data_IF_234157949336
#
_entry.id   IF_234157949336
#
_cell.length_a   1.000
_cell.length_b   1.000
_cell.length_c   1.000
_cell.angle_alpha   90.00
_cell.angle_beta   90.00
_cell.angle_gamma   90.00
#
_symmetry.space_group_name_H-M   'P 1'
#
loop_
_entity.id
_entity.type
_entity.pdbx_description
1 polymer ?
#
# COMPACT_ATOMS: atom_id res chain seq x y z
N UNK A 1 -2.71 -3.99 1.44
CA UNK A 1 -3.71 -4.35 1.31
C UNK A 1 -3.77 -5.47 1.32
N UNK A 2 -4.70 -5.97 2.01
CA UNK A 2 -5.32 -7.75 2.14
C UNK A 2 -5.35 -8.80 1.00
N UNK A 3 -5.01 -8.75 -0.06
CA UNK A 3 -5.42 -9.34 -1.04
C UNK A 3 -5.53 -10.64 -0.67
N UNK A 4 -5.12 -11.24 0.32
CA UNK A 4 -5.59 -12.54 -0.14
C UNK A 4 -6.44 -12.86 0.84
N UNK A 5 -7.75 -11.90 1.64
CA UNK A 5 -8.86 -12.08 1.99
C UNK A 5 -9.87 -12.03 0.92
N UNK A 6 -9.95 -10.89 0.28
CA UNK A 6 -10.17 -10.56 -1.22
C UNK A 6 -10.07 -11.85 -2.40
N UNK A 7 -8.85 -12.35 -2.89
CA UNK A 7 -9.09 -13.39 -3.52
C UNK A 7 -9.54 -14.70 -2.70
N UNK A 8 -9.71 -14.64 -1.33
CA UNK A 8 -10.30 -16.17 -0.87
C UNK A 8 -12.01 -15.68 -1.25
N UNK A 9 -12.06 -14.42 -0.59
CA UNK A 9 -13.50 -14.18 -0.85
C UNK A 9 -14.13 -14.54 -2.50
N UNK A 10 -13.53 -14.14 -3.35
CA UNK A 10 -13.77 -14.49 -4.76
C UNK A 10 -14.25 -16.25 -4.69
N UNK A 11 -13.13 -16.89 -4.20
CA UNK A 11 -13.25 -17.87 -4.27
C UNK A 11 -13.99 -18.80 -3.47
N UNK A 12 -14.46 -18.45 -2.75
CA UNK A 12 -15.74 -18.90 -1.89
C UNK A 12 -16.90 -18.93 -2.33
N UNK A 13 -17.35 -17.49 -2.85
CA UNK A 13 -18.21 -16.85 -3.02
C UNK A 13 -18.93 -17.09 -4.81
N UNK A 14 -18.48 -18.12 -5.38
CA UNK A 14 -18.02 -18.65 -6.63
C UNK A 14 -18.33 -19.84 -6.60
N UNK A 15 -19.13 -20.72 -7.16
CA UNK A 15 -19.40 -21.95 -7.55
C UNK A 15 -18.49 -22.45 -8.34
N UNK A 16 -17.71 -21.76 -9.67
CA UNK A 16 -16.94 -22.46 -10.02
C UNK A 16 -15.12 -21.21 -10.52
N UNK A 17 -14.67 -21.08 -9.39
CA UNK A 17 -13.91 -19.88 -9.51
C UNK A 17 -11.98 -20.30 -10.06
N UNK A 18 -12.39 -19.39 -11.41
CA UNK A 18 -11.34 -19.29 -12.29
C UNK A 18 -10.08 -18.25 -11.88
N UNK A 19 -8.77 -18.15 -12.22
CA UNK A 19 -7.80 -16.89 -11.54
C UNK A 19 -8.42 -15.63 -12.75
N UNK A 20 -9.21 -15.71 -14.01
CA UNK A 20 -9.61 -15.00 -14.48
C UNK A 20 -11.11 -14.39 -13.78
N UNK A 21 -11.97 -15.52 -13.82
CA UNK A 21 -13.01 -14.79 -12.64
C UNK A 21 -12.70 -14.04 -11.87
N UNK A 22 -12.07 -14.56 -10.73
CA UNK A 22 -11.38 -13.90 -9.80
C UNK A 22 -11.14 -13.11 -9.75
N UNK A 23 -9.62 -12.26 -10.66
CA UNK A 23 -9.50 -11.13 -10.82
C UNK A 23 -10.54 -10.11 -11.48
N UNK A 24 -11.53 -10.80 -12.47
CA UNK A 24 -12.86 -9.94 -12.73
C UNK A 24 -13.45 -9.67 -12.09
N UNK A 25 -14.23 -10.38 -10.75
CA UNK A 25 -14.90 -10.02 -9.33
C UNK A 25 -13.92 -9.42 -8.71
N UNK A 26 -12.75 -9.26 -8.11
CA UNK A 26 -12.28 -8.64 -7.26
C UNK A 26 -11.63 -7.08 -7.67
N UNK A 27 -11.24 -7.31 -9.11
CA UNK A 27 -10.38 -5.98 -9.57
C UNK A 27 -8.84 -6.09 -9.28
N UNK A 28 -8.78 -7.13 -8.84
CA UNK A 28 -7.37 -7.33 -8.96
C UNK A 28 -6.43 -7.78 -9.92
N UNK A 29 -5.07 -7.60 -10.37
CA UNK A 29 -4.13 -8.23 -12.00
C UNK A 29 -4.59 -9.60 -11.85
N UNK A 30 -4.62 -10.32 -13.06
CA UNK A 30 -4.38 -11.74 -12.96
C UNK A 30 -2.73 -12.24 -12.35
N UNK A 31 -1.84 -10.90 -12.72
CA UNK A 31 -0.73 -11.90 -12.16
C UNK A 31 -0.46 -11.43 -10.35
N UNK A 32 -0.95 -10.69 -9.84
CA UNK A 32 -0.97 -10.47 -8.27
C UNK A 32 -2.35 -11.72 -7.68
N UNK A 33 -3.08 -12.29 -8.82
CA UNK A 33 -4.12 -13.09 -8.02
C UNK A 33 -3.16 -14.27 -7.99
N UNK A 34 -2.36 -14.85 -9.09
CA UNK A 34 -1.07 -15.85 -9.02
C UNK A 34 -0.24 -16.02 -7.85
N UNK A 35 0.00 -14.66 -7.74
CA UNK A 35 1.22 -14.69 -6.64
C UNK A 35 0.52 -14.82 -5.47
N UNK A 36 -0.62 -14.33 -4.88
CA UNK A 36 -1.60 -14.44 -3.85
C UNK A 36 -1.70 -16.11 -3.41
N UNK A 37 -1.69 -16.54 -4.91
CA UNK A 37 -2.20 -18.05 -4.69
C UNK A 37 -1.31 -18.71 -4.44
N UNK A 38 -0.16 -18.52 -4.39
CA UNK A 38 1.14 -19.04 -4.36
C UNK A 38 1.89 -18.58 -3.02
N UNK A 39 0.62 -17.54 -2.19
CA UNK A 39 1.66 -17.23 -0.92
C UNK A 39 0.37 -17.48 0.17
N UNK A 40 -0.93 -17.71 -0.01
CA UNK A 40 -2.15 -18.88 0.51
C UNK A 40 -1.06 -19.93 1.09
N UNK A 41 -0.36 -20.91 0.78
CA UNK A 41 -0.33 -21.88 1.51
C UNK A 41 0.93 -21.84 3.12
N UNK A 42 1.82 -20.89 2.25
CA UNK A 42 2.85 -20.40 3.06
C UNK A 42 2.41 -19.22 4.03
N UNK A 43 1.33 -18.80 4.32
CA UNK A 43 0.82 -17.31 5.24
C UNK A 43 -0.44 -18.05 5.75
N UNK A 44 -0.80 -18.87 5.26
CA UNK A 44 -2.10 -19.46 6.03
C UNK A 44 -2.05 -20.70 6.06
N UNK A 45 -1.60 -21.71 5.94
CA UNK A 45 -1.22 -23.48 5.14
C UNK A 45 -2.32 -23.24 4.41
N UNK A 46 -3.15 -22.57 3.75
CA UNK A 46 -4.22 -23.30 2.87
C UNK A 46 -4.14 -23.70 1.37
N UNK A 47 -4.56 -24.94 1.41
CA UNK A 47 -3.61 -25.59 -0.30
C UNK A 47 -5.05 -25.33 -0.96
N UNK A 48 -4.50 -25.36 -2.17
CA UNK A 48 -5.59 -25.20 -3.15
C UNK A 48 -4.93 -25.89 -4.42
N UNK A 49 -6.44 -26.69 -5.21
CA UNK A 49 -5.94 -27.06 -6.28
C UNK A 49 -6.45 -26.38 -7.30
N UNK A 50 -5.79 -26.83 -8.94
CA UNK A 50 -6.05 -26.84 -9.61
C UNK A 50 -7.03 -27.92 -10.57
N UNK A 51 -8.63 -27.85 -10.86
CA UNK A 51 -8.93 -28.95 -11.36
C UNK A 51 -9.29 -28.49 -12.71
N UNK A 52 -8.97 -29.47 -13.92
CA UNK A 52 -9.20 -29.40 -15.39
C UNK A 52 -10.90 -29.79 -15.25
N UNK A 53 -11.66 -28.53 -15.60
CA UNK A 53 -13.17 -28.97 -16.19
C UNK A 53 -12.94 -28.51 -17.55
N UNK A 54 -12.83 -29.37 -18.55
CA UNK A 54 -12.90 -29.20 -19.88
C UNK A 54 -11.70 -28.62 -20.07
N UNK A 55 -11.96 -27.42 -20.98
CA UNK A 55 -10.65 -25.86 -20.76
C UNK A 55 -10.51 -24.93 -20.25
N UNK A 56 -10.71 -25.21 -18.89
CA UNK A 56 -10.48 -24.54 -17.70
C UNK A 56 -10.09 -25.33 -16.50
N UNK A 57 -9.17 -24.28 -15.73
CA UNK A 57 -8.70 -24.61 -14.55
C UNK A 57 -9.58 -24.31 -13.46
N UNK A 58 -10.01 -24.81 -12.62
CA UNK A 58 -11.12 -24.34 -11.76
C UNK A 58 -10.37 -24.44 -10.35
N UNK A 59 -10.24 -23.63 -9.56
CA UNK A 59 -9.69 -23.37 -7.69
C UNK A 59 -10.35 -24.36 -6.68
N UNK A 60 -10.15 -25.34 -6.58
CA UNK A 60 -10.39 -25.86 -5.26
C UNK A 60 -10.07 -25.54 -4.08
N UNK A 61 -10.57 -25.17 -2.70
CA UNK A 61 -9.71 -25.66 -1.76
C UNK A 61 -9.70 -26.99 -1.16
N UNK A 62 -8.77 -27.39 -1.38
CA UNK A 62 -8.01 -28.61 -0.61
C UNK A 62 -8.37 -28.64 0.96
N UNK A 63 -7.19 -27.84 1.23
CA UNK A 63 -6.81 -27.57 2.82
C UNK A 63 -7.40 -26.18 3.48
N UNK A 64 -7.29 -26.07 4.75
CA UNK A 64 -8.07 -24.42 5.31
C UNK A 64 -6.90 -24.45 6.00
N UNK A 65 -5.75 -25.34 6.52
CA UNK A 65 -4.83 -24.78 7.20
C UNK A 65 -4.92 -24.93 8.46
N UNK A 66 -4.60 -23.37 8.96
CA UNK A 66 -5.02 -22.13 10.39
C UNK A 66 -6.68 -22.58 10.89
N UNK A 67 -7.44 -22.70 9.90
CA UNK A 67 -8.84 -22.58 9.65
C UNK A 67 -9.25 -23.91 9.90
N UNK A 68 -8.80 -25.06 10.27
CA UNK A 68 -9.47 -26.15 10.41
C UNK A 68 -10.53 -26.67 9.69
N UNK A 69 -11.60 -26.50 9.83
CA UNK A 69 -13.11 -26.64 8.91
C UNK A 69 -13.35 -25.32 7.92
N UNK A 70 -12.39 -24.08 7.78
CA UNK A 70 -12.95 -23.08 7.04
C UNK A 70 -13.82 -22.19 7.13
N UNK A 71 -15.05 -22.63 8.20
CA UNK A 71 -16.14 -22.38 8.39
C UNK A 71 -15.97 -20.63 8.56
N UNK A 72 -15.10 -20.56 10.24
CA UNK A 72 -15.12 -19.39 10.54
C UNK A 72 -14.47 -18.16 9.37
N UNK A 73 -13.76 -18.67 8.35
CA UNK A 73 -13.20 -17.97 7.27
C UNK A 73 -14.35 -17.76 6.00
N UNK A 74 -15.29 -18.71 6.34
CA UNK A 74 -16.33 -18.63 5.22
C UNK A 74 -17.29 -17.47 5.77
N UNK A 75 -18.18 -17.69 7.18
CA UNK A 75 -18.75 -16.30 7.97
C UNK A 75 -17.93 -15.44 7.74
N UNK A 76 -16.91 -15.09 7.60
CA UNK A 76 -16.09 -13.50 7.99
C UNK A 76 -16.65 -13.34 6.06
N UNK A 77 -16.43 -14.07 5.15
CA UNK A 77 -15.50 -13.23 3.86
C UNK A 77 -17.15 -13.77 3.10
N UNK A 78 -17.85 -13.94 3.18
CA UNK A 78 -19.57 -14.46 2.78
C UNK A 78 -20.18 -12.70 2.53
N UNK A 79 -20.38 -11.77 4.07
CA UNK A 79 -21.15 -10.52 3.80
C UNK A 79 -19.84 -9.88 3.07
N UNK A 80 -18.99 -9.82 2.73
CA UNK A 80 -17.89 -9.33 1.70
C UNK A 80 -18.40 -9.00 0.36
N UNK A 81 -18.45 -7.81 0.15
CA UNK A 81 -18.96 -7.16 -0.74
C UNK A 81 -17.77 -6.59 -1.94
N UNK A 82 -17.57 -7.81 -2.76
CA UNK A 82 -16.70 -7.81 -3.98
C UNK A 82 -16.80 -6.19 -5.18
N UNK A 83 -17.88 -5.88 -5.33
CA UNK A 83 -18.28 -5.03 -6.29
C UNK A 83 -17.87 -3.45 -5.55
N UNK A 84 -18.18 -3.30 -4.35
CA UNK A 84 -17.45 -2.35 -3.44
C UNK A 84 -16.38 -2.32 -3.43
N UNK A 85 -15.77 -3.34 -3.40
CA UNK A 85 -14.16 -3.52 -3.02
C UNK A 85 -13.74 -3.02 -4.22
N UNK A 86 -13.67 -3.79 -5.76
CA UNK A 86 -13.06 -3.54 -7.01
C UNK A 86 -13.55 -1.55 -7.68
N UNK A 87 -14.91 -1.40 -7.06
CA UNK A 87 -15.04 0.08 -7.43
C UNK A 87 -14.42 0.96 -6.36
N UNK A 88 -13.78 0.68 -5.68
CA UNK A 88 -13.14 1.37 -4.27
C UNK A 88 -11.65 1.26 -5.03
N UNK A 89 -11.02 0.55 -5.25
CA UNK A 89 -9.72 0.16 -5.83
C UNK A 89 -9.79 1.07 -7.52
N UNK A 90 -10.47 0.94 -8.31
CA UNK A 90 -11.16 1.59 -9.68
C UNK A 90 -10.34 3.33 -9.10
N UNK A 91 -11.31 3.93 -8.28
CA UNK A 91 -11.61 4.82 -8.17
C UNK A 91 -10.19 5.46 -7.62
N UNK A 92 -9.47 4.57 -7.03
CA UNK A 92 -7.96 4.90 -6.40
C UNK A 92 -7.05 5.28 -7.13
N UNK A 93 -6.63 4.34 -8.30
CA UNK A 93 -5.86 4.09 -9.39
C UNK A 93 -6.57 5.32 -10.46
N UNK A 94 -7.81 5.73 -10.52
CA UNK A 94 -8.27 6.76 -11.12
C UNK A 94 -7.65 8.32 -10.74
N UNK A 95 -7.75 8.06 -9.32
CA UNK A 95 -7.23 9.07 -8.51
C UNK A 95 -5.46 9.23 -8.77
N UNK A 96 -4.69 8.27 -8.61
CA UNK A 96 -3.68 7.84 -8.95
C UNK A 96 -2.86 8.52 -10.91
N UNK A 97 -4.02 8.35 -11.65
CA UNK A 97 -3.36 8.59 -13.12
C UNK A 97 -3.94 9.81 -13.23
N UNK A 98 -4.72 10.46 -12.62
CA UNK A 98 -5.35 11.90 -12.60
C UNK A 98 -4.03 12.69 -11.93
N UNK A 99 -3.55 12.53 -11.14
CA UNK A 99 -2.29 13.52 -10.70
C UNK A 99 -1.34 14.32 -11.65
N UNK A 100 -1.78 15.07 -11.07
CA UNK A 100 -0.86 16.53 -12.06
C UNK A 100 0.74 15.52 -12.02
N UNK A 101 1.70 16.45 -12.63
CA UNK A 101 3.48 16.01 -12.54
C UNK A 101 3.40 17.19 -10.88
N UNK A 102 2.78 17.90 -10.48
CA UNK A 102 3.01 19.01 -9.36
C UNK A 102 2.58 18.01 -8.33
N UNK A 103 1.02 17.40 -8.09
CA UNK A 103 1.06 16.43 -7.46
C UNK A 103 2.40 15.31 -6.82
N UNK A 104 2.63 14.88 -7.86
CA UNK A 104 3.45 13.70 -8.01
C UNK A 104 5.10 14.31 -7.67
N UNK A 105 5.14 15.47 -7.72
CA UNK A 105 6.52 16.45 -7.12
C UNK A 105 6.26 16.19 -5.34
N UNK A 106 4.89 16.87 -5.12
CA UNK A 106 4.71 17.23 -3.84
C UNK A 106 4.62 16.17 -2.85
N UNK A 107 4.15 15.15 -3.57
CA UNK A 107 4.26 13.90 -2.89
C UNK A 107 5.26 12.89 -2.73
N UNK A 108 6.33 13.23 -3.87
CA UNK A 108 8.03 12.65 -3.74
C UNK A 108 8.25 13.87 -2.65
N UNK A 109 8.52 14.95 -2.49
CA UNK A 109 9.15 15.98 -1.59
C UNK A 109 8.37 15.53 -0.27
N UNK A 110 6.98 15.11 -0.10
CA UNK A 110 6.68 15.28 1.21
C UNK A 110 7.25 13.69 1.47
N UNK A 111 7.52 12.32 0.95
CA UNK A 111 7.76 11.70 1.52
C UNK A 111 9.72 11.82 1.89
N UNK A 112 10.01 12.64 0.92
CA UNK A 112 11.92 12.62 1.34
C UNK A 112 11.48 13.69 3.04
N UNK A 113 11.01 14.62 3.40
CA UNK A 113 11.09 15.23 4.24
C UNK A 113 10.54 13.85 5.54
N UNK A 114 9.47 13.05 5.06
CA UNK A 114 8.87 11.76 5.97
C UNK A 114 10.53 11.76 6.61
N UNK A 115 11.21 10.94 5.32
CA UNK A 115 11.97 9.98 5.69
C UNK A 115 13.25 10.50 6.67
N UNK A 116 14.14 12.16 5.84
CA UNK A 116 14.54 13.13 6.71
C UNK A 116 14.10 13.27 8.22
N UNK A 117 12.89 13.05 8.38
CA UNK A 117 12.70 13.68 9.86
C UNK A 117 12.65 12.22 10.85
N UNK A 118 12.48 11.14 10.19
CA UNK A 118 13.04 9.72 10.90
C UNK A 118 14.54 9.81 10.97
N UNK A 119 14.77 9.48 9.98
CA UNK A 119 16.61 9.48 9.85
C UNK A 119 17.20 10.69 11.20
N UNK A 120 16.86 11.76 11.30
CA UNK A 120 17.33 12.78 12.23
C UNK A 120 16.36 12.27 13.68
N UNK A 121 15.53 11.64 13.75
CA UNK A 121 15.06 10.89 15.05
C UNK A 121 15.36 9.77 15.18
N UNK A 122 16.32 8.87 14.72
CA UNK A 122 17.08 7.55 15.01
C UNK A 122 18.76 8.01 15.40
N UNK A 123 18.77 9.10 15.51
CA UNK A 123 19.85 10.47 15.79
C UNK A 123 20.06 10.84 16.62
N UNK A 124 18.59 10.36 17.60
CA UNK A 124 18.73 11.80 18.92
C UNK A 124 17.78 13.20 18.52
N UNK A 125 18.42 13.70 16.99
CA UNK A 125 17.76 14.98 16.44
C UNK A 125 16.17 15.13 16.56
N UNK A 126 15.27 16.04 17.49
CA UNK A 126 14.09 16.05 16.88
C UNK A 126 14.00 16.94 15.81
N UNK A 127 13.34 16.64 14.72
CA UNK A 127 13.11 17.47 13.96
C UNK A 127 11.91 18.19 14.57
N UNK A 128 11.96 19.48 14.65
CA UNK A 128 10.76 20.48 15.20
C UNK A 128 9.75 20.54 13.60
N UNK A 129 8.79 20.16 13.77
CA UNK A 129 7.61 20.45 13.09
C UNK A 129 7.53 21.63 13.00
N UNK A 130 8.36 22.96 12.69
CA UNK A 130 8.29 24.53 12.35
C UNK A 130 7.01 24.45 11.13
N UNK A 131 6.10 24.36 11.38
CA UNK A 131 4.94 25.31 10.57
C UNK A 131 6.19 25.91 9.95
N UNK A 132 6.13 25.93 8.11
CA UNK A 132 6.66 26.59 6.98
C UNK A 132 5.60 27.57 6.94
N UNK A 133 5.95 28.99 6.99
CA UNK A 133 5.16 30.25 6.66
C UNK A 133 4.25 29.99 5.18
N UNK A 134 2.81 30.05 5.04
CA UNK A 134 2.32 29.94 4.06
C UNK A 134 2.13 31.28 3.30
N UNK A 135 2.70 32.79 3.88
CA UNK A 135 2.64 34.30 3.22
C UNK A 135 4.05 33.64 2.36
N UNK A 136 4.27 34.51 0.97
CA UNK A 136 5.48 34.50 0.59
C UNK A 136 6.38 35.34 1.17
N UNK A 137 6.22 36.14 2.00
CA UNK A 137 7.21 37.50 2.21
C UNK A 137 7.91 36.75 3.68
N UNK A 138 7.27 36.30 4.65
CA UNK A 138 7.69 35.40 6.08
C UNK A 138 8.46 33.99 5.50
N UNK A 139 8.25 34.00 4.21
CA UNK A 139 9.11 32.75 3.78
C UNK A 139 10.62 32.99 3.05
N UNK A 140 10.53 33.73 2.39
CA UNK A 140 11.44 34.70 2.06
C UNK A 140 12.79 35.77 3.63
N UNK A 141 11.52 36.32 4.61
CA UNK A 141 12.63 36.83 5.75
C UNK A 141 12.80 35.23 6.45
N UNK A 142 12.45 34.15 6.82
CA UNK A 142 12.68 32.94 7.32
C UNK A 142 14.17 32.68 6.46
N UNK A 143 13.53 32.60 5.17
CA UNK A 143 14.96 31.66 4.36
C UNK A 143 16.17 32.77 4.79
N UNK A 144 16.32 34.02 4.81
CA UNK A 144 17.47 34.91 4.96
C UNK A 144 17.86 34.77 6.22
N UNK A 145 16.71 35.00 7.43
CA UNK A 145 17.30 34.49 9.06
C UNK A 145 18.39 33.48 9.06
N UNK A 146 17.62 31.91 8.35
CA UNK A 146 18.46 30.75 8.72
C UNK A 146 19.79 30.92 7.75
N UNK A 147 19.62 31.60 6.48
CA UNK A 147 21.47 31.72 5.89
C UNK A 147 22.30 32.64 6.61
N UNK A 148 21.62 33.84 7.11
CA UNK A 148 22.26 34.21 8.47
C UNK A 148 22.95 33.83 9.97
N UNK A 149 21.78 32.64 10.08
CA UNK A 149 22.54 31.91 10.91
C UNK A 149 23.47 31.00 10.73
N UNK A 150 23.38 30.25 9.92
CA UNK A 150 24.66 29.29 9.24
C UNK A 150 25.51 29.43 8.71
N UNK A 151 25.51 31.01 8.34
CA UNK A 151 27.04 31.69 7.83
C UNK A 151 27.57 31.88 8.92
N UNK A 152 26.82 32.69 10.27
CA UNK A 152 27.63 32.29 11.50
C UNK A 152 28.30 31.75 12.43
N UNK A 153 27.42 30.08 12.19
CA UNK A 153 27.71 28.83 12.68
C UNK A 153 29.08 28.58 11.76
N UNK A 154 29.54 28.29 10.71
CA UNK A 154 30.70 27.95 9.87
C UNK A 154 31.59 29.26 9.98
N UNK A 155 31.68 30.51 10.10
CA UNK A 155 32.61 31.57 10.42
C UNK A 155 33.10 31.28 11.87
N UNK A 156 32.24 30.64 13.02
CA UNK A 156 33.04 30.14 14.35
C UNK A 156 33.54 28.57 14.42
N UNK A 157 33.08 27.64 13.67
CA UNK A 157 33.84 26.24 13.16
C UNK A 157 35.27 26.53 13.14
N UNK A 158 35.02 27.12 11.90
CA UNK A 158 36.32 27.56 11.31
C UNK A 158 37.33 28.68 12.12
N UNK A 159 37.15 28.69 13.47
CA UNK A 159 38.11 29.88 14.10
C UNK A 159 38.51 28.64 15.04
N UNK A 160 38.14 27.95 15.25
CA UNK A 160 38.13 26.62 16.25
C UNK A 160 39.18 25.41 16.12
N UNK A 161 39.63 25.10 14.98
CA UNK A 161 40.20 24.20 13.88
C UNK A 161 41.68 24.41 13.93
#
# INVERSE_FOLDING_TARGET
MNYEMTVLAAIIQTEKPTTKIVSELTGISIRKVQTVLLELPTTFGIELSRDKEGNKEVLCIVKWGVFESGNHLKTLVQPMDLQQIKSSRVKKSEKADALTFDDKFMRYEHSKLKNYRASLGLEGIEASSRQIPTDKSERQNLRQALLKKHSQSNSKAAKHG
#
